data_IF_479837916238
#
_entry.id   IF_479837916238
#
_cell.length_a   1.000
_cell.length_b   1.000
_cell.length_c   1.000
_cell.angle_alpha   90.00
_cell.angle_beta   90.00
_cell.angle_gamma   90.00
#
_symmetry.space_group_name_H-M   'P 1'
#
loop_
_entity.id
_entity.type
_entity.pdbx_description
1 polymer ?
#
# COMPACT_ATOMS: atom_id res chain seq x y z
N UNK A 1 14.23 2.15 2.63
CA UNK A 1 14.60 3.96 2.56
C UNK A 1 15.11 4.24 3.67
N UNK A 2 16.16 4.61 3.61
CA UNK A 2 17.35 5.63 4.53
C UNK A 2 16.29 6.75 5.16
N UNK A 3 16.26 7.13 6.12
CA UNK A 3 15.71 8.59 6.06
C UNK A 3 17.05 9.33 6.77
N UNK A 4 17.88 9.77 6.00
CA UNK A 4 18.64 10.42 6.21
C UNK A 4 18.89 11.30 7.68
N UNK A 5 18.91 11.11 8.85
CA UNK A 5 19.26 11.45 10.30
C UNK A 5 19.56 12.84 9.96
N UNK A 6 20.48 13.27 9.27
CA UNK A 6 21.40 14.28 9.10
C UNK A 6 21.14 15.75 8.35
N UNK A 7 19.73 16.22 8.16
CA UNK A 7 18.91 17.40 7.20
C UNK A 7 17.81 17.77 8.80
N UNK A 8 18.72 18.21 9.81
CA UNK A 8 18.40 19.27 10.37
C UNK A 8 19.43 20.53 9.60
N UNK A 9 19.19 20.83 8.50
CA UNK A 9 19.23 22.17 8.04
C UNK A 9 18.41 22.82 8.13
N UNK A 10 18.79 24.02 9.45
CA UNK A 10 18.07 25.42 9.55
C UNK A 10 18.01 26.00 8.34
N UNK A 11 17.03 25.78 7.28
CA UNK A 11 16.87 26.27 5.98
C UNK A 11 16.66 27.53 7.16
N UNK A 12 17.57 28.52 7.30
CA UNK A 12 17.42 29.95 7.19
C UNK A 12 16.71 30.28 6.65
N UNK A 13 15.61 30.77 7.54
CA UNK A 13 14.46 31.61 6.59
C UNK A 13 15.14 32.84 5.97
N UNK A 14 15.18 33.24 4.47
CA UNK A 14 15.66 34.01 3.70
C UNK A 14 16.25 35.37 4.55
N UNK A 15 17.38 35.93 4.50
CA UNK A 15 17.73 37.37 5.53
C UNK A 15 16.47 38.59 5.36
N UNK A 16 15.80 38.27 4.06
CA UNK A 16 14.71 39.50 3.83
C UNK A 16 13.26 39.13 4.46
N UNK A 17 12.94 37.86 4.90
CA UNK A 17 11.97 37.74 5.25
C UNK A 17 11.50 38.12 6.57
N UNK A 18 10.54 39.13 6.15
CA UNK A 18 9.55 39.52 7.47
C UNK A 18 9.54 38.91 8.68
N UNK A 19 10.19 39.32 9.73
CA UNK A 19 9.24 38.48 11.33
C UNK A 19 7.80 38.12 11.46
N UNK A 20 6.96 38.68 10.59
CA UNK A 20 5.51 38.51 10.26
C UNK A 20 5.63 37.01 9.53
N UNK A 21 6.00 36.61 8.16
CA UNK A 21 6.39 35.97 7.56
C UNK A 21 6.70 34.61 8.32
N UNK A 22 7.68 35.02 9.30
CA UNK A 22 8.38 33.60 9.94
C UNK A 22 7.08 33.10 11.31
N UNK A 23 6.72 34.41 11.68
CA UNK A 23 5.72 33.68 12.61
C UNK A 23 4.27 33.15 12.13
N UNK A 24 3.75 33.95 10.95
CA UNK A 24 2.99 32.71 10.27
C UNK A 24 3.14 31.27 9.82
N UNK A 25 4.23 31.62 8.54
CA UNK A 25 4.85 30.06 8.87
C UNK A 25 4.99 28.90 9.91
N UNK A 26 5.52 29.14 11.23
CA UNK A 26 5.46 28.50 12.40
C UNK A 26 4.08 27.86 12.64
N UNK A 27 2.72 29.26 12.48
CA UNK A 27 2.07 28.68 12.69
C UNK A 27 1.13 27.70 11.74
N UNK A 28 1.58 27.63 10.60
CA UNK A 28 0.91 26.75 9.51
C UNK A 28 1.41 25.62 10.03
N UNK A 29 2.78 25.65 10.07
CA UNK A 29 3.74 24.08 10.26
C UNK A 29 3.47 23.52 11.83
N UNK A 30 2.94 23.78 12.60
CA UNK A 30 2.35 23.69 14.25
C UNK A 30 0.63 23.20 13.80
N UNK A 31 0.39 23.75 12.68
CA UNK A 31 -1.07 22.89 12.16
C UNK A 31 -0.97 22.32 11.39
N UNK A 32 -0.46 21.72 10.87
CA UNK A 32 0.37 20.21 9.32
C UNK A 32 0.49 19.59 10.60
N UNK A 33 1.78 19.44 11.58
CA UNK A 33 2.02 18.77 12.08
C UNK A 33 0.95 18.02 13.45
N UNK A 34 -0.30 18.89 13.45
CA UNK A 34 -1.47 18.37 14.64
C UNK A 34 -1.81 17.49 13.70
N UNK A 35 -2.03 18.02 12.46
CA UNK A 35 -3.04 16.77 11.23
C UNK A 35 -2.52 15.65 11.45
N UNK A 36 -1.14 15.69 10.82
CA UNK A 36 -0.46 14.60 11.00
C UNK A 36 -0.33 13.52 12.12
N UNK A 37 0.00 14.15 13.36
CA UNK A 37 -0.39 13.11 14.10
C UNK A 37 -1.91 12.12 13.92
N UNK A 38 -2.79 13.36 13.79
CA UNK A 38 -4.37 12.77 14.05
C UNK A 38 -3.78 11.38 12.63
N UNK A 39 -3.23 11.82 11.31
CA UNK A 39 -3.34 10.61 10.46
C UNK A 39 -2.72 9.51 10.78
N UNK A 40 -1.28 9.73 11.80
CA UNK A 40 -0.80 8.38 12.50
C UNK A 40 -1.90 7.86 13.48
N UNK A 41 -2.88 8.36 13.78
CA UNK A 41 -3.62 7.72 14.83
C UNK A 41 -4.54 6.83 14.08
N UNK A 42 -5.27 7.94 13.20
CA UNK A 42 -6.48 6.96 12.10
C UNK A 42 -6.18 5.98 11.60
N UNK A 43 -4.67 5.83 11.04
CA UNK A 43 -4.01 4.76 10.64
C UNK A 43 -4.17 3.74 11.41
N UNK A 44 -3.55 3.75 12.82
CA UNK A 44 -3.04 3.21 13.91
C UNK A 44 -4.72 2.25 14.22
N UNK A 45 -5.64 2.68 14.00
CA UNK A 45 -6.95 2.24 14.52
C UNK A 45 -7.38 1.51 12.97
N UNK A 46 -7.10 1.91 11.63
CA UNK A 46 -7.58 1.22 10.47
C UNK A 46 -6.84 0.24 10.85
N UNK A 47 -5.45 0.03 11.20
CA UNK A 47 -4.57 -1.66 10.93
C UNK A 47 -4.89 -2.35 11.96
N UNK A 48 -5.75 -1.73 13.16
CA UNK A 48 -6.14 -2.60 13.91
C UNK A 48 -7.16 -3.30 13.44
N UNK A 49 -8.03 -2.99 12.71
CA UNK A 49 -9.38 -3.37 12.10
C UNK A 49 -8.93 -4.74 10.79
N UNK A 50 -7.67 -4.01 10.15
CA UNK A 50 -7.16 -4.95 9.21
C UNK A 50 -6.01 -6.38 9.43
N UNK A 51 -5.43 -6.52 10.65
CA UNK A 51 -5.44 -7.62 11.48
C UNK A 51 -6.72 -7.89 11.82
N UNK A 52 -7.26 -8.10 12.34
CA UNK A 52 -8.69 -8.36 12.55
C UNK A 52 -9.11 -9.15 11.46
N UNK A 53 -9.17 -8.24 10.11
CA UNK A 53 -10.21 -8.90 9.00
C UNK A 53 -8.64 -9.91 8.70
N UNK A 54 -7.38 -9.78 9.15
CA UNK A 54 -6.21 -11.23 8.52
C UNK A 54 -6.97 -12.23 8.88
N UNK A 55 -6.75 -11.93 10.34
CA UNK A 55 -6.95 -13.50 11.55
C UNK A 55 -8.38 -13.88 11.36
N UNK A 56 -9.22 -13.33 10.67
CA UNK A 56 -10.42 -13.50 10.03
C UNK A 56 -10.34 -14.88 9.24
N UNK A 57 -9.85 -14.18 8.31
CA UNK A 57 -9.44 -14.49 6.52
C UNK A 57 -8.51 -15.99 6.93
N UNK A 58 -7.41 -16.22 7.86
CA UNK A 58 -6.45 -17.10 8.09
C UNK A 58 -7.29 -18.39 8.38
N UNK A 59 -8.18 -17.75 9.32
CA UNK A 59 -8.83 -19.11 10.80
C UNK A 59 -9.95 -19.98 9.46
N UNK A 60 -10.40 -18.81 8.34
CA UNK A 60 -11.15 -19.84 7.18
C UNK A 60 -10.96 -19.84 5.89
N UNK A 61 -9.23 -19.57 6.26
CA UNK A 61 -8.80 -20.52 4.51
C UNK A 61 -9.07 -19.27 3.51
N UNK A 62 -9.41 -17.81 3.93
CA UNK A 62 -9.99 -16.88 2.83
C UNK A 62 -8.72 -16.41 2.01
N UNK A 63 -8.66 -16.20 1.02
CA UNK A 63 -7.45 -15.31 0.54
C UNK A 63 -7.11 -13.85 1.08
N UNK A 64 -5.93 -13.65 1.24
CA UNK A 64 -5.47 -12.12 1.57
C UNK A 64 -5.68 -11.13 1.03
N UNK A 65 -5.46 -11.17 -0.65
CA UNK A 65 -6.50 -10.25 -1.03
C UNK A 65 -7.89 -10.66 -1.79
N UNK A 66 -8.31 -9.29 -2.19
CA UNK A 66 -10.29 -9.02 -2.98
C UNK A 66 -9.89 -8.43 -3.90
N UNK A 67 -9.84 -8.73 -5.10
CA UNK A 67 -9.53 -7.62 -6.24
C UNK A 67 -11.35 -6.73 -6.22
N UNK A 68 -11.87 -7.39 -5.89
CA UNK A 68 -13.22 -7.07 -6.43
C UNK A 68 -13.49 -5.75 -5.14
N UNK A 69 -12.98 -6.25 -3.95
CA UNK A 69 -13.59 -4.98 -3.05
C UNK A 69 -12.29 -3.99 -3.37
N UNK A 70 -10.97 -4.09 -3.16
CA UNK A 70 -9.53 -3.20 -3.53
C UNK A 70 -10.57 -2.02 -4.78
N UNK A 71 -11.00 -2.75 -5.59
CA UNK A 71 -11.68 -1.73 -6.84
C UNK A 71 -12.84 -1.67 -6.10
N UNK A 72 -13.40 -1.40 -5.65
CA UNK A 72 -14.41 -0.89 -4.70
C UNK A 72 -14.03 0.25 -3.90
N UNK A 73 -12.99 -0.13 -3.39
CA UNK A 73 -12.34 1.09 -2.30
C UNK A 73 -11.61 2.15 -2.64
N UNK A 74 -11.03 2.21 -4.09
CA UNK A 74 -10.29 3.25 -5.02
C UNK A 74 -11.27 3.87 -5.38
N UNK A 75 -12.85 2.82 -5.91
CA UNK A 75 -13.47 4.18 -6.52
C UNK A 75 -14.49 4.87 -5.74
N UNK A 76 -14.66 4.49 -4.46
CA UNK A 76 -14.91 5.29 -3.34
C UNK A 76 -14.22 5.99 -2.84
N UNK A 77 -12.72 6.33 -2.74
CA UNK A 77 -11.97 7.30 -2.27
C UNK A 77 -11.22 8.05 -3.33
N UNK A 78 -11.53 7.87 -4.16
CA UNK A 78 -11.42 8.79 -5.38
C UNK A 78 -12.58 9.69 -5.45
N UNK A 79 -13.48 9.24 -5.17
CA UNK A 79 -15.07 10.10 -4.96
C UNK A 79 -14.68 11.24 -3.42
N UNK A 80 -14.34 10.59 -2.35
CA UNK A 80 -13.63 11.25 -1.29
C UNK A 80 -12.86 12.34 -1.81
N UNK A 81 -12.34 12.02 -2.67
CA UNK A 81 -10.93 12.92 -2.71
C UNK A 81 -11.44 14.25 -4.01
N UNK A 82 -12.14 13.71 -4.51
CA UNK A 82 -13.02 15.08 -5.42
C UNK A 82 -13.77 15.72 -4.55
N UNK A 83 -14.55 15.54 -3.70
CA UNK A 83 -15.34 15.94 -3.10
C UNK A 83 -14.50 17.02 -1.87
N UNK A 84 -13.10 16.44 -1.51
CA UNK A 84 -12.03 17.26 -0.33
C UNK A 84 -11.53 18.16 -0.88
N UNK A 85 -11.46 18.16 -2.40
CA UNK A 85 -10.42 19.20 -3.60
C UNK A 85 -9.04 18.34 -3.61
N UNK A 86 -8.74 17.63 -3.06
CA UNK A 86 -7.53 16.62 -3.54
C UNK A 86 -7.16 15.97 -4.76
N UNK A 87 -6.09 15.73 -5.04
CA UNK A 87 -6.20 15.00 -6.52
C UNK A 87 -6.55 13.82 -6.23
N UNK A 88 -7.38 12.98 -7.01
CA UNK A 88 -7.89 11.53 -7.19
C UNK A 88 -6.79 10.66 -6.71
N UNK A 89 -6.02 10.81 -8.26
CA UNK A 89 -4.41 10.21 -8.40
C UNK A 89 -3.53 10.18 -7.20
N UNK A 90 -3.01 11.23 -6.99
CA UNK A 90 -2.77 10.95 -5.56
C UNK A 90 -3.28 10.58 -4.56
N UNK A 91 -4.32 10.49 -4.24
CA UNK A 91 -5.81 9.55 -3.14
C UNK A 91 -5.48 8.09 -3.51
N UNK A 92 -5.50 7.69 -5.20
CA UNK A 92 -5.43 6.48 -4.95
C UNK A 92 -3.84 5.93 -5.13
N UNK A 93 -2.94 6.13 -5.22
CA UNK A 93 -1.45 5.79 -4.74
C UNK A 93 -1.32 5.88 -3.61
N UNK A 94 -1.73 6.23 -2.47
CA UNK A 94 -1.84 6.66 -1.00
C UNK A 94 -2.65 5.27 -0.26
N UNK A 95 -3.55 5.07 -1.20
CA UNK A 95 -4.54 3.79 -0.75
C UNK A 95 -3.88 2.79 -1.17
N UNK A 96 -3.30 2.52 -2.55
CA UNK A 96 -2.50 1.24 -3.14
C UNK A 96 -1.22 0.93 -2.57
N UNK A 97 -0.77 2.04 -1.41
CA UNK A 97 0.59 1.75 -0.84
C UNK A 97 -0.07 1.41 0.51
N UNK A 98 -0.79 1.85 1.13
CA UNK A 98 -1.83 1.56 2.37
C UNK A 98 -2.23 -0.02 2.09
N UNK A 99 -2.70 -0.27 1.02
CA UNK A 99 -3.77 -2.00 0.75
C UNK A 99 -2.37 -3.08 0.44
N UNK A 100 -1.42 -2.53 0.06
CA UNK A 100 -0.25 -3.30 -0.44
C UNK A 100 0.55 -3.75 1.04
N UNK A 101 0.83 -2.61 1.96
CA UNK A 101 1.08 -2.79 3.65
C UNK A 101 0.25 -4.10 4.01
N UNK A 102 -1.30 -3.65 3.87
CA UNK A 102 -2.13 -4.72 4.43
C UNK A 102 -2.15 -6.23 4.27
N UNK A 103 -1.88 -6.33 3.39
CA UNK A 103 -1.64 -7.80 2.27
C UNK A 103 -0.28 -8.43 2.84
N UNK A 104 0.31 -8.04 3.05
CA UNK A 104 2.29 -8.29 3.27
C UNK A 104 1.53 -9.12 5.25
N UNK A 105 0.51 -7.98 5.92
CA UNK A 105 0.30 -8.18 6.79
C UNK A 105 -0.78 -9.40 7.59
N UNK A 106 -1.54 -9.44 6.12
CA UNK A 106 -2.39 -11.14 5.98
C UNK A 106 -2.02 -12.06 5.80
N UNK A 107 -0.69 -11.85 4.87
CA UNK A 107 0.00 -12.98 4.63
C UNK A 107 1.22 -13.69 5.44
N UNK A 108 1.44 -12.70 6.49
CA UNK A 108 2.63 -12.99 7.85
C UNK A 108 0.91 -13.93 8.52
N UNK A 109 0.17 -13.46 9.25
CA UNK A 109 -0.75 -14.36 9.93
C UNK A 109 -1.16 -15.04 9.23
N UNK A 110 -1.27 -15.55 8.31
CA UNK A 110 -1.85 -16.81 7.69
C UNK A 110 -0.09 -17.81 7.46
N UNK A 111 0.91 -17.16 7.67
CA UNK A 111 2.21 -17.78 7.68
C UNK A 111 2.34 -18.56 9.11
N UNK A 112 1.97 -17.73 10.14
CA UNK A 112 1.90 -17.57 11.13
C UNK A 112 1.04 -18.84 11.78
N UNK A 113 0.08 -18.55 11.57
CA UNK A 113 -1.25 -20.08 11.43
C UNK A 113 -0.88 -21.08 11.55
N UNK A 114 -0.32 -21.31 9.87
CA UNK A 114 0.32 -22.57 9.54
C UNK A 114 1.12 -23.27 10.20
N UNK A 115 1.64 -22.41 11.22
CA UNK A 115 2.65 -22.93 12.00
C UNK A 115 3.08 -23.46 12.99
N UNK A 116 1.86 -22.72 13.71
CA UNK A 116 0.98 -23.01 15.29
C UNK A 116 0.47 -24.57 14.59
N UNK A 117 -0.18 -24.65 13.76
CA UNK A 117 -1.08 -26.13 13.61
C UNK A 117 -0.05 -27.48 13.57
N UNK A 118 0.89 -27.01 12.89
CA UNK A 118 2.33 -27.97 12.88
C UNK A 118 2.55 -28.51 13.83
N UNK A 119 2.95 -27.68 15.13
CA UNK A 119 3.56 -27.76 16.70
C UNK A 119 2.67 -28.76 17.29
N UNK A 120 1.58 -28.18 17.14
CA UNK A 120 0.22 -29.27 18.47
C UNK A 120 -0.02 -30.77 18.21
N UNK A 121 0.16 -31.36 16.83
CA UNK A 121 0.15 -32.15 16.00
C UNK A 121 1.51 -33.81 16.19
N UNK A 122 2.37 -33.16 16.76
CA UNK A 122 3.24 -34.08 17.02
C UNK A 122 3.90 -34.71 18.99
N UNK A 123 2.50 -35.46 19.41
CA UNK A 123 2.59 -36.33 20.30
C UNK A 123 2.39 -38.21 19.62
N UNK A 124 3.21 -39.17 19.09
CA UNK A 124 3.01 -40.04 19.37
C UNK A 124 3.35 -40.69 17.84
N UNK A 125 4.64 -41.51 17.94
CA UNK A 125 5.39 -42.83 17.79
C UNK A 125 5.30 -43.06 16.21
N UNK A 126 6.10 -43.38 15.28
CA UNK A 126 6.45 -44.32 14.19
C UNK A 126 7.64 -44.09 13.38
N UNK A 127 8.73 -44.76 14.16
CA UNK A 127 10.05 -45.08 13.56
C UNK A 127 10.05 -45.71 12.33
N UNK A 128 10.65 -45.43 10.87
CA UNK A 128 11.42 -46.15 9.89
C UNK A 128 12.25 -45.41 9.40
N UNK A 129 13.31 -45.73 9.11
CA UNK A 129 14.49 -45.46 8.21
C UNK A 129 14.23 -45.36 6.65
N UNK A 130 15.11 -44.42 5.76
CA UNK A 130 14.60 -44.87 4.54
C UNK A 130 15.86 -43.50 3.50
N UNK A 131 16.73 -43.20 2.92
CA UNK A 131 17.11 -42.94 2.49
C UNK A 131 16.28 -42.52 1.25
N UNK A 132 17.12 -41.13 1.14
CA UNK A 132 17.24 -40.46 0.09
C UNK A 132 17.41 -39.32 -0.81
N UNK A 133 19.06 -39.17 -1.46
CA UNK A 133 19.72 -37.78 -1.65
C UNK A 133 18.81 -36.93 -2.68
N UNK A 134 18.54 -35.64 -2.33
CA UNK A 134 19.01 -34.55 -3.67
C UNK A 134 18.40 -34.36 -4.96
N UNK A 135 17.28 -33.53 -5.83
CA UNK A 135 17.82 -33.00 -6.27
C UNK A 135 16.97 -31.49 -6.28
N UNK A 136 17.29 -30.29 -6.70
CA UNK A 136 16.53 -29.63 -6.93
C UNK A 136 15.77 -29.10 -8.75
N UNK A 137 14.82 -28.43 -8.68
CA UNK A 137 14.62 -27.42 -10.02
C UNK A 137 15.19 -26.35 -9.68
N UNK A 138 15.81 -25.46 -10.35
CA UNK A 138 16.47 -24.29 -10.77
C UNK A 138 15.21 -23.61 -11.43
N UNK A 139 15.35 -22.31 -11.07
CA UNK A 139 14.16 -21.13 -11.70
C UNK A 139 14.04 -21.17 -13.21
N UNK A 140 12.88 -20.63 -13.22
CA UNK A 140 12.69 -19.43 -14.43
C UNK A 140 12.12 -18.65 -14.18
N UNK A 141 12.29 -17.78 -14.90
CA UNK A 141 11.63 -16.38 -14.72
C UNK A 141 12.24 -15.49 -16.05
N UNK A 142 10.95 -14.16 -16.41
CA UNK A 142 10.06 -14.23 -16.68
C UNK A 142 9.89 -13.93 -18.04
N UNK A 143 8.61 -14.25 -19.01
CA UNK A 143 8.23 -14.08 -20.34
C UNK A 143 8.10 -12.50 -19.97
N UNK A 144 8.93 -11.97 -20.62
CA UNK A 144 8.66 -10.25 -21.27
C UNK A 144 8.10 -10.52 -22.35
N UNK A 145 7.05 -9.55 -22.43
CA UNK A 145 6.23 -9.39 -23.74
C UNK A 145 6.43 -7.39 -24.18
N UNK A 146 6.04 -7.29 -25.37
CA UNK A 146 5.92 -6.16 -25.90
C UNK A 146 5.16 -6.23 -26.63
N UNK A 147 4.74 -4.44 -26.69
CA UNK A 147 4.16 -4.01 -27.62
C UNK A 147 2.54 -3.64 -28.17
N UNK A 148 2.56 -2.86 -27.29
CA UNK A 148 1.03 -2.06 -28.16
C UNK A 148 1.28 -0.74 -28.21
N UNK A 149 2.06 0.13 -29.15
CA UNK A 149 1.65 1.05 -29.99
C UNK A 149 0.86 1.28 -30.92
N UNK A 150 -0.37 2.00 -30.51
CA UNK A 150 -1.09 2.55 -31.55
C UNK A 150 -0.10 3.77 -31.73
N UNK A 151 -1.26 3.99 -33.21
CA UNK A 151 -0.71 5.95 -33.88
C UNK A 151 -2.15 5.98 -34.54
N UNK A 152 -2.73 7.28 -33.70
CA UNK A 152 -2.83 8.68 -34.86
C UNK A 152 -3.95 8.55 -35.49
N UNK A 153 -5.18 9.54 -34.91
CA UNK A 153 -5.49 10.09 -35.70
C UNK A 153 -5.88 10.31 -37.28
N UNK A 154 -6.81 10.26 -37.85
CA UNK A 154 -7.39 10.98 -39.02
C UNK A 154 -8.50 11.69 -39.20
N UNK A 155 -8.85 13.40 -39.05
CA UNK A 155 -9.74 13.68 -39.94
C UNK A 155 -10.44 13.65 -41.12
N UNK A 156 -11.49 14.01 -40.89
CA UNK A 156 -12.37 13.76 -42.17
C UNK A 156 -13.45 14.51 -41.89
N UNK A 157 -13.06 15.87 -42.81
CA UNK A 157 -14.73 17.06 -43.16
C UNK A 157 -15.46 16.67 -44.06
N UNK A 158 -16.40 16.85 -43.64
CA UNK A 158 -17.88 17.40 -44.16
C UNK A 158 -18.67 18.02 -43.39
N UNK A 159 -19.53 19.40 -44.05
CA UNK A 159 -19.43 20.29 -44.85
C UNK A 159 -20.98 21.32 -44.07
N UNK A 160 -21.04 22.36 -44.74
CA UNK A 160 -22.47 23.23 -44.24
C UNK A 160 -22.99 22.64 -45.48
N UNK A 161 -25.03 22.89 -45.13
CA UNK A 161 -25.96 22.95 -45.81
C UNK A 161 -26.80 23.04 -45.36
N UNK A 162 -27.71 23.96 -46.17
CA UNK A 162 -28.93 24.74 -46.06
C UNK A 162 -29.45 25.26 -44.96
#
# INVERSE_FOLDING_TARGET
>A
MQYRKDMAVNEELPAGAGQDAINELQGIRQSIDNIDAALIHLLAERFKFTQSVGRLKAEHGLPPADPAREFLQIQRLRGLAEDARLDPAFAEKFLNFIIAEVIHHHEKIAGDTSSGVRSAGNTGAGTVSGDAAVSAPTGDAPADAPDASAPGAGQGSAGPAA
#
